data_IF_345866784160
#
_entry.id   IF_345866784160
#
_cell.length_a   1.000
_cell.length_b   1.000
_cell.length_c   1.000
_cell.angle_alpha   90.00
_cell.angle_beta   90.00
_cell.angle_gamma   90.00
#
_symmetry.space_group_name_H-M   'P 1'
#
loop_
_entity.id
_entity.type
_entity.pdbx_description
1 polymer ?
#
# COMPACT_ATOMS: atom_id res chain seq x y z
N UNK A 1 4.82 -2.98 3.29
CA UNK A 1 4.13 -3.60 1.82
C UNK A 1 3.34 -4.50 2.85
N UNK A 2 2.41 -4.59 2.36
CA UNK A 2 0.91 -5.31 2.72
C UNK A 2 -0.18 -5.89 1.81
N UNK A 3 0.28 -7.60 1.62
CA UNK A 3 -0.73 -8.28 0.84
C UNK A 3 -0.02 -8.07 -0.52
N UNK A 4 1.43 -7.62 -0.89
CA UNK A 4 1.85 -7.43 -1.78
C UNK A 4 1.41 -5.69 -2.62
N UNK A 5 0.52 -5.15 -1.89
CA UNK A 5 0.18 -3.58 -2.21
C UNK A 5 1.01 -3.32 -1.16
N UNK A 6 1.61 -1.79 -1.98
CA UNK A 6 2.24 -0.95 -1.08
C UNK A 6 1.12 0.37 -0.81
N UNK A 7 1.32 0.75 0.43
CA UNK A 7 0.40 1.74 0.91
C UNK A 7 1.83 3.33 1.46
N UNK A 8 0.93 4.43 1.20
CA UNK A 8 1.95 5.89 1.75
C UNK A 8 1.25 6.01 2.63
N UNK A 9 1.71 6.18 4.22
CA UNK A 9 1.20 7.13 5.49
C UNK A 9 1.08 8.49 4.79
N UNK A 10 -0.32 8.83 5.21
CA UNK A 10 -0.82 10.25 5.28
C UNK A 10 0.06 10.92 6.48
N UNK A 11 0.86 11.95 6.26
CA UNK A 11 1.84 12.82 7.39
C UNK A 11 0.51 13.46 9.11
N UNK A 12 -0.61 13.69 8.72
CA UNK A 12 -2.15 14.24 9.48
C UNK A 12 -2.61 12.86 10.44
N UNK A 13 -2.49 11.66 9.75
CA UNK A 13 -2.95 10.57 10.61
C UNK A 13 -2.47 8.91 10.38
N UNK A 14 -2.75 8.17 11.19
CA UNK A 14 -2.32 7.42 11.11
C UNK A 14 -3.33 6.05 9.92
N UNK A 15 -3.83 6.90 8.67
CA UNK A 15 -4.55 6.39 7.57
C UNK A 15 -2.90 6.01 6.62
N UNK A 16 -3.23 5.00 6.29
CA UNK A 16 -2.41 4.53 5.13
C UNK A 16 -3.32 4.74 3.87
N UNK A 17 -2.99 5.61 2.85
CA UNK A 17 -3.76 4.68 1.26
C UNK A 17 -2.75 4.04 0.35
N UNK A 18 -3.50 2.70 -0.19
CA UNK A 18 -3.04 2.75 -1.32
C UNK A 18 -2.48 3.97 -2.12
N UNK A 19 -0.78 2.90 -2.67
CA UNK A 19 0.03 4.09 -3.23
C UNK A 19 -0.58 4.40 -5.33
N UNK A 20 -1.37 3.69 -5.37
CA UNK A 20 -1.99 4.16 -6.41
C UNK A 20 -3.37 5.17 -6.27
N UNK A 21 -3.71 5.65 -5.35
CA UNK A 21 -4.69 6.69 -4.92
C UNK A 21 -4.96 7.51 -5.94
N UNK A 22 -3.73 7.72 -6.71
CA UNK A 22 -4.12 9.22 -7.68
C UNK A 22 -4.77 8.39 -8.78
N UNK A 23 -4.42 7.12 -9.28
CA UNK A 23 -4.88 6.55 -10.28
C UNK A 23 -6.52 5.97 -9.92
N UNK A 24 -7.06 6.37 -8.87
CA UNK A 24 -8.52 6.27 -7.98
C UNK A 24 -8.41 5.37 -6.85
N UNK A 25 -7.59 4.59 -6.76
CA UNK A 25 -7.61 3.60 -5.79
C UNK A 25 -8.00 3.90 -4.72
N UNK A 26 -9.11 3.32 -3.83
CA UNK A 26 -9.88 3.91 -2.54
C UNK A 26 -9.54 3.14 -1.25
N UNK A 27 -8.15 2.03 -1.98
CA UNK A 27 -8.22 1.48 -0.58
C UNK A 27 -6.91 2.28 0.45
N UNK A 28 -7.33 1.70 1.57
CA UNK A 28 -6.94 2.52 2.61
C UNK A 28 -6.65 1.31 3.72
N UNK A 29 -5.59 1.78 4.91
CA UNK A 29 -5.45 0.69 6.37
C UNK A 29 -5.31 1.69 7.50
N UNK A 30 -6.01 1.74 8.82
CA UNK A 30 -5.80 2.28 10.23
C UNK A 30 -4.77 1.42 10.74
N UNK A 31 -3.85 2.15 10.82
CA UNK A 31 -3.46 1.72 12.26
C UNK A 31 -3.56 2.43 13.21
N UNK A 32 -3.25 1.74 14.57
CA UNK A 32 -3.41 2.14 15.75
C UNK A 32 -1.51 2.83 15.81
N UNK A 33 -2.04 3.49 16.94
CA UNK A 33 -0.99 4.14 17.66
C UNK A 33 0.45 3.20 17.80
N UNK A 34 0.35 1.68 18.17
CA UNK A 34 1.29 1.03 18.10
C UNK A 34 1.90 0.47 16.82
N UNK A 35 1.05 0.98 15.78
CA UNK A 35 1.66 0.46 14.44
C UNK A 35 0.89 -0.63 13.86
N UNK A 36 0.04 -1.44 14.88
CA UNK A 36 -0.91 -2.44 14.68
C UNK A 36 -2.13 -1.98 13.77
N UNK A 37 -2.56 -3.16 12.72
CA UNK A 37 -3.23 -2.38 11.52
C UNK A 37 -4.87 -2.80 12.48
N UNK A 38 -5.52 -1.79 12.92
CA UNK A 38 -6.71 -1.75 13.32
C UNK A 38 -7.89 -1.98 12.67
N UNK A 39 -7.95 -1.25 11.27
CA UNK A 39 -9.02 -1.61 10.43
C UNK A 39 -8.59 -1.32 8.86
N UNK A 40 -9.14 -3.17 8.63
CA UNK A 40 -8.43 -2.77 6.94
C UNK A 40 -9.77 -2.23 6.44
N UNK A 41 -9.80 -0.85 6.06
CA UNK A 41 -11.70 -0.32 6.09
C UNK A 41 -11.98 -1.11 4.63
N UNK A 42 -13.43 -1.28 4.59
CA UNK A 42 -14.27 -1.97 3.92
C UNK A 42 -14.19 -1.94 2.66
N UNK A 43 -13.41 -1.08 2.29
CA UNK A 43 -13.33 -1.14 0.33
C UNK A 43 -11.39 -1.16 0.12
N UNK A 44 -11.20 -2.57 0.78
CA UNK A 44 -9.89 -3.40 0.67
C UNK A 44 -9.94 -3.38 -1.35
N UNK A 45 -10.91 -2.78 -1.81
CA UNK A 45 -11.05 -3.68 -3.37
C UNK A 45 -10.11 -2.93 -4.09
N UNK A 46 -8.58 -2.96 -4.56
CA UNK A 46 -8.07 -2.73 -4.87
C UNK A 46 -8.85 -3.21 -6.77
N UNK A 47 -9.16 -2.05 -7.80
CA UNK A 47 -9.20 -1.96 -9.27
C UNK A 47 -8.08 -2.20 -10.11
N UNK A 48 -6.78 -2.42 -9.09
CA UNK A 48 -5.35 -2.29 -10.15
C UNK A 48 -4.97 -3.76 -9.35
N UNK A 49 -4.06 -4.87 -10.43
CA UNK A 49 -3.48 -5.59 -10.05
C UNK A 49 -2.57 -4.89 -8.75
N UNK A 50 -1.31 -5.62 -7.69
CA UNK A 50 -0.42 -5.52 -7.50
C UNK A 50 0.53 -5.04 -8.14
N UNK A 51 1.74 -4.36 -7.56
CA UNK A 51 2.70 -3.78 -8.20
C UNK A 51 3.61 -4.92 -8.17
N UNK A 52 4.09 -5.25 -9.15
CA UNK A 52 5.31 -6.32 -9.43
C UNK A 52 6.83 -5.92 -9.27
N UNK A 53 6.99 -6.27 -8.38
CA UNK A 53 8.57 -5.79 -8.06
C UNK A 53 9.09 -7.06 -8.73
N UNK A 54 11.30 -6.66 -9.06
CA UNK A 54 12.01 -7.32 -9.36
C UNK A 54 13.12 -6.57 -8.28
N UNK A 55 13.54 -7.91 -7.39
CA UNK A 55 14.45 -8.05 -6.75
C UNK A 55 15.60 -8.26 -7.61
N UNK A 56 17.01 -7.13 -7.19
CA UNK A 56 18.08 -7.38 -7.95
C UNK A 56 19.33 -8.37 -7.05
N UNK A 57 19.76 -8.60 -7.75
CA UNK A 57 20.65 -9.45 -7.10
C UNK A 57 21.59 -9.10 -5.98
N UNK A 58 21.95 -7.30 -5.83
CA UNK A 58 22.14 -6.43 -4.97
C UNK A 58 21.32 -6.39 -3.68
N UNK A 59 20.39 -6.51 -3.98
CA UNK A 59 19.13 -6.68 -2.75
C UNK A 59 18.12 -5.53 -2.79
N UNK A 60 18.36 -4.73 -3.87
CA UNK A 60 17.22 -3.36 -4.47
C UNK A 60 15.53 -4.23 -5.07
N UNK A 61 15.11 -3.57 -4.53
CA UNK A 61 13.58 -3.90 -5.00
C UNK A 61 13.32 -2.73 -6.26
N UNK A 62 13.36 -2.82 -7.62
CA UNK A 62 12.98 -2.69 -8.92
C UNK A 62 11.59 -2.38 -8.87
N UNK A 63 10.88 -1.59 -8.63
CA UNK A 63 9.31 -1.85 -9.41
C UNK A 63 9.12 -1.70 -10.80
N UNK A 64 8.62 -3.31 -11.15
CA UNK A 64 8.02 -3.24 -12.63
C UNK A 64 6.75 -2.55 -13.31
N UNK A 65 7.45 -0.80 -13.82
CA UNK A 65 5.47 -0.92 -14.16
C UNK A 65 5.47 -1.46 -15.83
N UNK A 66 4.03 -1.96 -15.69
CA UNK A 66 3.33 -2.35 -16.74
C UNK A 66 2.64 -0.98 -16.76
#
# INVERSE_FOLDING_TARGET
>A
MLNDYTYAKNPKSHIYYCSKKNKGCKARVKLDRNGIIINKAEDSTHFHPPPKYYQTSSGEYIKLSS
#
